data_IF_664913324274
#
_entry.id   IF_664913324274
#
_cell.length_a   1.000
_cell.length_b   1.000
_cell.length_c   1.000
_cell.angle_alpha   90.00
_cell.angle_beta   90.00
_cell.angle_gamma   90.00
#
_symmetry.space_group_name_H-M   'P 1'
#
loop_
_entity.id
_entity.type
_entity.pdbx_description
1 polymer ?
#
# COMPACT_ATOMS: atom_id res chain seq x y z
N UNK A 1 17.50 -14.74 11.42
CA UNK A 1 17.18 -14.26 9.92
C UNK A 1 15.78 -13.62 10.42
N UNK A 2 15.46 -13.14 10.06
CA UNK A 2 13.62 -12.02 9.96
C UNK A 2 13.17 -12.52 8.98
N UNK A 3 12.41 -13.16 9.54
CA UNK A 3 11.42 -14.11 8.34
C UNK A 3 10.81 -12.82 7.97
N UNK A 4 10.21 -12.77 6.45
CA UNK A 4 9.56 -11.73 5.68
C UNK A 4 8.59 -12.49 5.64
N UNK A 5 6.96 -11.73 6.08
CA UNK A 5 5.63 -12.91 6.05
C UNK A 5 4.92 -12.46 4.32
N UNK A 6 3.96 -13.11 4.19
CA UNK A 6 3.37 -13.27 2.98
C UNK A 6 3.02 -11.45 2.88
N UNK A 7 1.92 -11.01 4.06
CA UNK A 7 2.19 -9.68 3.90
C UNK A 7 2.78 -8.75 3.86
N UNK A 8 4.11 -8.66 4.56
CA UNK A 8 5.26 -8.02 4.23
C UNK A 8 5.62 -7.89 2.84
N UNK A 9 5.50 -9.21 2.44
CA UNK A 9 5.87 -8.98 0.81
C UNK A 9 4.59 -7.96 0.09
N UNK A 10 3.71 -8.12 -0.02
CA UNK A 10 2.58 -7.45 -0.44
C UNK A 10 2.39 -6.05 0.00
N UNK A 11 3.27 -5.47 1.02
CA UNK A 11 3.81 -3.57 1.14
C UNK A 11 4.99 -3.44 0.76
N UNK A 12 5.98 -4.68 0.74
CA UNK A 12 7.06 -3.74 -0.02
C UNK A 12 7.53 -3.65 -1.25
N UNK A 13 7.08 -5.13 -2.43
CA UNK A 13 7.20 -5.14 -3.64
C UNK A 13 6.78 -4.46 -4.58
N UNK A 14 6.82 -3.53 -5.19
CA UNK A 14 6.44 -2.45 -6.35
C UNK A 14 5.33 -3.28 -7.81
N UNK A 15 5.75 -4.42 -7.97
CA UNK A 15 5.77 -4.99 -9.02
C UNK A 15 4.96 -5.91 -9.12
N UNK A 16 3.97 -6.67 -9.93
CA UNK A 16 3.57 -7.74 -10.00
C UNK A 16 4.98 -8.75 -10.54
N UNK A 17 5.10 -9.81 -10.34
CA UNK A 17 5.74 -11.52 -10.81
C UNK A 17 5.07 -11.56 -11.80
N UNK A 18 5.42 -13.05 -11.92
CA UNK A 18 4.55 -13.47 -13.16
C UNK A 18 3.30 -14.29 -13.28
N UNK A 19 3.00 -14.35 -11.89
CA UNK A 19 1.45 -15.33 -11.52
C UNK A 19 0.10 -14.37 -11.82
N UNK A 20 -0.88 -15.22 -12.08
CA UNK A 20 -2.31 -14.89 -11.99
C UNK A 20 -2.76 -14.08 -11.12
N UNK A 21 -1.79 -14.35 -9.43
CA UNK A 21 -2.09 -13.97 -8.54
C UNK A 21 -0.86 -13.18 -8.27
N UNK A 22 -1.08 -12.27 -7.43
CA UNK A 22 0.13 -10.58 -6.83
C UNK A 22 1.25 -11.53 -6.12
N UNK A 23 2.24 -11.72 -6.52
CA UNK A 23 3.56 -11.99 -5.77
C UNK A 23 4.45 -11.60 -6.50
N UNK A 24 5.87 -11.26 -5.93
CA UNK A 24 6.85 -10.85 -6.73
C UNK A 24 7.73 -12.43 -6.86
N UNK A 25 8.50 -11.76 -8.25
CA UNK A 25 8.90 -13.22 -8.57
C UNK A 25 9.97 -13.35 -7.45
N UNK A 26 10.33 -14.19 -7.69
CA UNK A 26 12.08 -14.54 -7.08
C UNK A 26 13.42 -14.18 -7.63
N UNK A 27 13.21 -13.60 -8.90
CA UNK A 27 13.92 -12.60 -8.77
C UNK A 27 13.94 -11.13 -8.48
N UNK A 28 12.64 -10.84 -8.46
CA UNK A 28 12.63 -9.56 -7.61
C UNK A 28 13.08 -9.34 -6.31
N UNK A 29 12.55 -10.47 -5.55
CA UNK A 29 13.13 -10.50 -3.75
C UNK A 29 14.41 -10.62 -3.91
N UNK A 30 15.35 -11.17 -5.01
CA UNK A 30 16.85 -11.49 -4.84
C UNK A 30 17.28 -10.32 -5.56
N UNK A 31 16.81 -9.57 -6.15
CA UNK A 31 17.47 -8.34 -7.00
C UNK A 31 17.11 -7.01 -6.42
N UNK A 32 15.67 -7.15 -6.06
CA UNK A 32 15.32 -5.20 -5.81
C UNK A 32 16.06 -5.17 -4.36
N UNK A 33 16.58 -4.03 -4.13
CA UNK A 33 17.00 -3.79 -2.47
C UNK A 33 15.84 -3.64 -2.34
N UNK A 34 15.27 -3.62 -1.35
CA UNK A 34 14.59 -3.10 -0.26
C UNK A 34 14.60 -1.31 -0.05
N UNK A 35 13.68 -0.53 0.62
CA UNK A 35 14.07 0.92 0.54
C UNK A 35 14.81 1.25 1.89
N UNK A 36 15.44 1.80 2.12
CA UNK A 36 16.42 2.12 3.13
C UNK A 36 15.56 2.42 4.47
N UNK A 37 14.52 2.99 3.97
CA UNK A 37 13.89 3.17 5.36
C UNK A 37 13.44 2.93 5.69
N UNK A 38 12.86 1.14 5.36
CA UNK A 38 12.73 -0.05 5.81
C UNK A 38 12.99 -0.17 7.33
N UNK A 39 12.15 0.09 8.27
CA UNK A 39 12.00 -0.77 9.13
C UNK A 39 11.45 -1.92 9.68
N UNK A 40 12.74 -3.14 10.15
CA UNK A 40 12.08 -4.37 10.14
C UNK A 40 11.74 -4.87 11.91
N UNK A 41 10.58 -4.21 12.23
CA UNK A 41 9.69 -4.18 13.46
C UNK A 41 8.38 -4.80 13.33
N UNK A 42 8.16 -6.45 13.04
CA UNK A 42 7.30 -6.97 13.22
C UNK A 42 5.82 -6.44 12.44
N UNK A 43 5.19 -6.73 11.49
CA UNK A 43 4.25 -6.60 10.74
C UNK A 43 3.35 -8.03 11.86
N UNK A 44 2.86 -7.36 12.66
CA UNK A 44 1.92 -8.26 13.45
C UNK A 44 0.57 -8.17 12.63
N UNK A 45 0.12 -8.22 11.83
CA UNK A 45 -0.44 -9.00 10.74
C UNK A 45 -0.98 -10.36 11.28
N UNK A 46 -1.88 -10.78 11.69
CA UNK A 46 -2.03 -12.34 12.05
C UNK A 46 -3.14 -12.53 10.83
N UNK A 47 -2.04 -13.04 9.66
CA UNK A 47 -2.66 -13.77 8.46
C UNK A 47 -3.35 -14.91 8.93
N UNK A 48 -4.35 -14.96 9.19
CA UNK A 48 -5.30 -16.45 8.72
C UNK A 48 -5.42 -16.98 7.70
N UNK A 49 -4.79 -18.24 7.47
CA UNK A 49 -5.19 -19.03 6.37
C UNK A 49 -5.82 -19.75 6.32
N UNK A 50 -6.83 -19.39 5.71
CA UNK A 50 -7.82 -19.98 5.41
C UNK A 50 -8.01 -21.44 4.35
N UNK A 51 -7.26 -22.20 4.63
CA UNK A 51 -7.12 -23.52 4.34
C UNK A 51 -8.45 -23.91 2.93
N UNK A 52 -9.09 -24.08 3.43
CA UNK A 52 -10.23 -24.20 2.52
C UNK A 52 -10.40 -22.99 1.72
N UNK A 53 -10.49 -22.08 1.24
CA UNK A 53 -10.85 -20.60 0.26
C UNK A 53 -9.49 -20.60 -0.92
N UNK A 54 -7.53 -20.21 -0.14
CA UNK A 54 -6.96 -19.99 -0.35
C UNK A 54 -6.90 -18.34 -0.43
N UNK A 55 -7.34 -17.62 0.18
CA UNK A 55 -7.68 -16.20 0.25
C UNK A 55 -6.90 -15.86 1.66
N UNK A 56 -5.98 -14.83 1.55
CA UNK A 56 -5.60 -14.39 2.87
C UNK A 56 -6.42 -13.01 3.46
N UNK A 57 -6.65 -12.97 4.75
CA UNK A 57 -7.55 -12.08 4.99
C UNK A 57 -6.54 -10.87 6.34
N UNK A 58 -6.22 -9.91 5.89
CA UNK A 58 -5.83 -8.86 6.61
C UNK A 58 -6.43 -8.18 7.63
N UNK A 59 -6.56 -8.54 8.94
CA UNK A 59 -7.51 -8.45 9.67
C UNK A 59 -7.18 -6.62 10.24
N UNK A 60 -5.70 -5.93 9.92
CA UNK A 60 -5.93 -4.59 10.59
C UNK A 60 -5.30 -3.70 9.18
N UNK A 61 -6.21 -3.59 8.44
CA UNK A 61 -5.77 -3.00 7.34
C UNK A 61 -6.97 -1.18 7.12
N UNK A 62 -6.21 -0.12 6.92
CA UNK A 62 -6.98 1.22 6.79
C UNK A 62 -7.31 0.86 5.47
N UNK A 63 -8.75 1.38 4.62
CA UNK A 63 -8.52 1.27 3.54
C UNK A 63 -9.22 2.84 2.86
N UNK A 64 -8.72 3.30 1.59
CA UNK A 64 -10.00 4.78 1.25
C UNK A 64 -9.80 4.09 -0.27
N UNK A 65 -11.23 3.76 -0.26
CA UNK A 65 -11.85 3.53 -1.68
C UNK A 65 -11.47 4.00 -3.02
N UNK A 66 -11.66 5.49 -2.59
CA UNK A 66 -11.62 6.64 -3.72
C UNK A 66 -10.44 7.51 -3.57
N UNK A 67 -9.01 7.45 -4.07
CA UNK A 67 -8.07 8.07 -4.08
C UNK A 67 -7.38 8.52 -5.51
N UNK A 68 -7.82 9.09 -5.85
CA UNK A 68 -6.91 9.93 -7.34
C UNK A 68 -5.88 10.31 -7.05
N UNK A 69 -4.70 9.57 -7.85
CA UNK A 69 -3.40 9.52 -7.98
C UNK A 69 -2.87 10.08 -9.26
N UNK A 70 -1.75 11.07 -9.06
CA UNK A 70 -1.22 11.88 -10.16
C UNK A 70 0.47 11.99 -10.23
N UNK A 71 0.91 12.06 -11.29
CA UNK A 71 2.49 12.35 -11.23
C UNK A 71 3.41 11.39 -11.50
N UNK A 72 2.48 9.84 -10.93
CA UNK A 72 3.46 8.66 -10.89
C UNK A 72 3.41 8.02 -11.88
N UNK A 73 2.57 8.66 -13.03
CA UNK A 73 2.42 7.46 -14.47
C UNK A 73 3.62 7.11 -15.01
N UNK A 74 4.67 8.16 -15.22
CA UNK A 74 5.98 8.16 -15.80
C UNK A 74 6.87 7.56 -15.23
N UNK A 75 7.39 5.82 -15.68
CA UNK A 75 8.82 5.61 -15.09
C UNK A 75 9.57 6.61 -15.08
N UNK A 76 10.51 6.42 -13.71
CA UNK A 76 11.19 7.21 -13.74
C UNK A 76 12.87 6.69 -13.70
N UNK A 77 13.90 7.36 -13.83
CA UNK A 77 15.10 7.07 -13.91
C UNK A 77 15.65 6.51 -12.40
N UNK A 78 16.86 5.42 -12.88
CA UNK A 78 17.31 4.32 -11.66
C UNK A 78 17.84 5.20 -10.61
N UNK A 79 17.77 5.28 -9.18
CA UNK A 79 17.86 6.12 -7.94
C UNK A 79 17.43 7.63 -8.05
N UNK A 80 16.70 7.94 -8.60
CA UNK A 80 15.60 8.55 -8.39
C UNK A 80 14.23 8.78 -8.21
N UNK A 81 13.73 9.47 -6.58
CA UNK A 81 12.26 9.03 -6.07
C UNK A 81 11.55 9.84 -7.16
N UNK A 82 10.49 8.76 -7.54
CA UNK A 82 9.25 9.72 -8.27
C UNK A 82 8.21 10.43 -7.22
N UNK A 83 7.53 12.02 -7.55
CA UNK A 83 6.81 12.34 -6.68
C UNK A 83 5.20 13.11 -7.37
N UNK A 84 4.49 12.57 -6.65
CA UNK A 84 2.83 12.56 -7.25
C UNK A 84 2.21 13.44 -6.12
N UNK A 85 0.82 13.14 -6.14
CA UNK A 85 0.10 13.59 -5.62
C UNK A 85 -1.12 12.82 -5.35
N UNK A 86 -1.87 12.78 -4.35
CA UNK A 86 -2.92 12.32 -4.20
C UNK A 86 -4.14 12.85 -3.45
N UNK A 87 -5.39 12.98 -4.36
CA UNK A 87 -6.39 13.45 -4.27
C UNK A 87 -7.28 12.51 -3.39
N UNK A 88 -8.11 12.71 -2.40
CA UNK A 88 -8.97 11.94 -1.37
C UNK A 88 -9.95 13.38 -0.23
N UNK A 89 -10.93 12.61 -0.47
CA UNK A 89 -12.19 13.10 0.32
C UNK A 89 -12.31 12.51 1.61
N UNK A 90 -11.96 13.93 2.69
CA UNK A 90 -12.52 13.49 4.22
C UNK A 90 -13.90 12.97 4.75
N UNK A 91 -14.07 12.84 6.10
CA UNK A 91 -15.49 12.13 6.05
C UNK A 91 -16.12 13.53 6.13
N UNK A 92 -16.00 14.49 6.03
CA UNK A 92 -16.97 16.08 5.77
C UNK A 92 -17.01 16.44 4.73
N UNK A 93 -16.44 15.16 3.84
CA UNK A 93 -16.43 15.97 2.06
C UNK A 93 -15.71 16.97 1.79
N UNK A 94 -14.87 17.11 2.58
CA UNK A 94 -13.52 18.04 2.43
C UNK A 94 -12.50 17.67 1.32
N UNK A 95 -11.94 18.10 -0.01
CA UNK A 95 -10.83 17.57 -0.89
C UNK A 95 -9.49 18.06 0.14
N UNK A 96 -8.61 16.95 0.32
CA UNK A 96 -7.32 17.18 0.32
C UNK A 96 -6.70 16.55 -0.81
N UNK A 97 -5.11 17.31 -0.77
CA UNK A 97 -3.90 17.08 -1.49
C UNK A 97 -3.11 16.48 -1.35
N UNK A 98 -2.85 15.46 -0.92
CA UNK A 98 -1.46 14.93 0.04
C UNK A 98 0.02 14.37 -1.46
N UNK A 99 0.91 15.36 -0.63
CA UNK A 99 1.92 14.79 -1.71
C UNK A 99 2.56 13.48 -1.43
N UNK A 100 2.97 12.45 -2.24
CA UNK A 100 3.06 11.21 -2.26
C UNK A 100 4.38 10.93 -2.97
N UNK A 101 5.48 10.08 -2.53
CA UNK A 101 7.08 9.52 -3.23
C UNK A 101 6.70 8.00 -3.35
N UNK A 102 7.06 7.46 -4.23
CA UNK A 102 7.24 6.26 -5.06
C UNK A 102 9.12 5.85 -5.19
N UNK A 103 9.74 5.22 -4.50
CA UNK A 103 10.74 5.21 -4.82
C UNK A 103 11.15 3.90 -5.54
N UNK A 104 10.66 3.57 -6.21
CA UNK A 104 10.69 2.85 -7.77
C UNK A 104 10.59 3.15 -8.82
N UNK A 105 10.48 2.39 -9.94
CA UNK A 105 10.68 3.13 -11.16
C UNK A 105 9.03 2.26 -12.20
N UNK A 106 8.17 1.68 -11.31
CA UNK A 106 7.57 0.95 -11.80
C UNK A 106 6.64 1.57 -11.58
N UNK A 107 5.30 2.29 -12.91
CA UNK A 107 4.41 3.15 -13.46
C UNK A 107 3.16 2.58 -12.22
N UNK A 108 2.67 4.17 -11.89
CA UNK A 108 1.31 3.71 -11.08
C UNK A 108 0.41 5.04 -11.83
N UNK A 109 -0.26 4.54 -13.03
CA UNK A 109 -1.03 5.77 -14.08
C UNK A 109 -1.94 6.21 -13.08
N UNK A 110 -2.58 7.69 -13.61
CA UNK A 110 -3.25 8.70 -13.02
C UNK A 110 -4.09 8.24 -13.35
N UNK A 111 -5.32 7.73 -12.15
CA UNK A 111 -6.55 7.45 -12.05
C UNK A 111 -6.97 7.25 -10.56
N UNK A 112 -8.05 6.77 -10.75
CA UNK A 112 -8.80 6.68 -8.88
C UNK A 112 -8.72 4.81 -8.86
N UNK A 113 -7.79 5.22 -7.46
CA UNK A 113 -7.35 3.58 -7.38
C UNK A 113 -8.10 3.56 -5.60
N UNK A 114 -8.13 2.35 -5.18
CA UNK A 114 -8.34 2.03 -3.43
C UNK A 114 -6.99 1.37 -3.01
N UNK A 115 -7.08 2.42 -2.14
CA UNK A 115 -5.23 2.53 -1.34
C UNK A 115 -5.77 1.83 0.30
N UNK A 116 -4.63 0.44 0.55
CA UNK A 116 -4.52 -0.02 1.59
C UNK A 116 -2.90 0.13 2.38
N UNK A 117 -3.29 0.24 3.88
CA UNK A 117 -2.07 1.06 4.85
C UNK A 117 -2.39 -0.39 6.26
N UNK A 118 -1.70 -0.77 6.21
CA UNK A 118 -1.29 -1.24 7.59
C UNK A 118 -1.96 0.02 8.70
N UNK A 119 -2.17 -0.55 9.65
CA UNK A 119 -2.76 -0.03 10.85
C UNK A 119 -1.60 -0.41 11.91
N UNK A 120 -1.29 1.23 12.42
CA UNK A 120 -0.03 0.94 13.27
C UNK A 120 -0.96 0.88 14.81
N UNK A 121 -1.01 0.35 15.81
CA UNK A 121 -1.64 0.33 16.89
C UNK A 121 -1.00 1.65 18.24
N UNK A 122 0.19 2.28 17.77
CA UNK A 122 0.92 3.17 18.62
C UNK A 122 1.41 4.54 18.29
N UNK A 123 1.21 5.77 18.79
CA UNK A 123 1.56 7.01 18.73
C UNK A 123 2.60 7.15 18.36
N UNK A 124 3.60 6.79 17.86
CA UNK A 124 5.48 6.83 18.44
C UNK A 124 5.73 6.79 16.47
N UNK A 125 5.26 6.36 15.69
CA UNK A 125 5.53 6.66 14.24
C UNK A 125 5.17 7.71 13.53
N UNK A 126 6.25 8.24 13.05
CA UNK A 126 6.03 9.24 11.87
C UNK A 126 5.53 8.91 10.88
N UNK A 127 4.67 9.34 10.44
CA UNK A 127 3.94 9.02 9.48
C UNK A 127 4.35 8.85 8.22
N UNK A 128 5.46 9.78 8.32
CA UNK A 128 6.55 10.15 6.82
C UNK A 128 7.60 8.36 6.77
N UNK A 129 6.71 7.33 7.05
CA UNK A 129 7.22 6.22 7.24
C UNK A 129 5.74 5.19 6.38
N UNK A 130 4.94 5.57 6.46
CA UNK A 130 3.81 4.86 6.23
C UNK A 130 3.67 4.15 4.98
N UNK A 131 3.54 2.84 4.17
CA UNK A 131 3.82 2.65 3.00
C UNK A 131 2.33 2.07 2.74
N UNK A 132 1.83 2.74 1.77
CA UNK A 132 0.71 2.83 0.88
C UNK A 132 0.55 1.50 -0.30
N UNK A 133 -0.30 0.83 0.01
CA UNK A 133 -0.51 0.08 -1.38
C UNK A 133 -1.70 0.30 -2.30
N UNK A 134 -1.13 0.13 -3.59
CA UNK A 134 -2.19 1.17 -4.75
C UNK A 134 -2.51 0.18 -5.34
N UNK A 135 -4.02 -0.34 -5.46
CA UNK A 135 -4.95 -1.09 -6.49
C UNK A 135 -5.97 -0.50 -6.65
N UNK A 136 -6.51 -1.45 -7.62
CA UNK A 136 -8.16 -1.78 -7.82
C UNK A 136 -9.06 -2.61 -6.92
N UNK A 137 -10.22 -1.94 -7.03
CA UNK A 137 -11.42 -3.37 -6.31
C UNK A 137 -12.22 -3.65 -7.25
N UNK A 138 -12.43 -5.00 -7.70
CA UNK A 138 -12.71 -5.70 -8.40
C UNK A 138 -14.51 -6.09 -8.40
N UNK A 139 -15.42 -6.12 -8.38
CA UNK A 139 -16.69 -6.37 -8.86
C UNK A 139 -16.87 -7.41 -7.93
N UNK A 140 -16.21 -8.26 -7.51
CA UNK A 140 -16.44 -9.74 -6.32
C UNK A 140 -16.04 -9.17 -5.51
N UNK A 141 -15.45 -8.11 -5.01
CA UNK A 141 -14.74 -7.37 -3.45
C UNK A 141 -13.63 -7.82 -3.23
N UNK A 142 -12.79 -8.05 -4.13
CA UNK A 142 -11.46 -8.35 -4.56
C UNK A 142 -10.13 -7.65 -4.34
N UNK A 143 -9.25 -7.11 -3.64
CA UNK A 143 -8.23 -6.10 -4.34
C UNK A 143 -7.23 -6.63 -4.90
N UNK A 144 -7.37 -5.84 -6.09
CA UNK A 144 -6.01 -6.60 -7.23
C UNK A 144 -4.71 -5.33 -6.99
N UNK A 145 -3.63 -5.76 -6.45
CA UNK A 145 -2.79 -4.53 -6.22
C UNK A 145 -2.11 -3.92 -7.74
N UNK A 146 -1.49 -3.01 -7.30
CA UNK A 146 -1.43 -2.24 -8.44
C UNK A 146 0.56 -2.24 -8.27
N UNK A 147 0.28 -1.58 -7.01
CA UNK A 147 2.04 -0.77 -6.56
C UNK A 147 1.97 -0.24 -5.34
N UNK A 148 2.54 0.21 -4.75
CA UNK A 148 2.73 0.92 -3.14
C UNK A 148 3.29 2.31 -3.73
N UNK A 149 2.95 3.29 -2.54
CA UNK A 149 3.80 4.36 -2.38
C UNK A 149 3.70 4.83 -0.75
N UNK A 150 4.63 6.29 -0.96
CA UNK A 150 4.61 6.35 0.57
C UNK A 150 3.95 8.02 0.52
N UNK A 151 3.42 8.94 1.73
CA UNK A 151 3.27 10.38 2.01
C UNK A 151 4.24 10.96 1.96
N UNK A 152 4.40 12.21 1.52
CA UNK A 152 5.49 12.93 1.51
C UNK A 152 5.22 13.92 3.24
N UNK A 153 6.01 13.61 3.84
CA UNK A 153 6.25 14.68 5.28
C UNK A 153 5.06 13.82 6.42
N UNK A 154 5.73 15.17 7.27
CA UNK A 154 4.25 14.86 8.30
C UNK A 154 2.81 15.30 8.25
N UNK A 155 2.17 13.99 7.23
CA UNK A 155 0.75 14.01 7.47
C UNK A 155 0.64 14.11 8.86
N UNK A 156 -0.77 15.07 9.16
CA UNK A 156 -0.88 15.51 10.74
C UNK A 156 -1.59 14.15 11.27
N UNK A 157 -1.36 13.31 12.27
CA UNK A 157 -2.02 12.30 12.90
C UNK A 157 -4.03 12.56 12.72
N UNK A 158 -4.29 13.80 12.70
CA UNK A 158 -5.64 13.93 12.29
C UNK A 158 -5.96 13.70 11.02
N UNK A 159 -5.46 14.30 10.13
CA UNK A 159 -5.56 14.57 8.67
C UNK A 159 -5.51 12.85 8.03
N UNK A 160 -4.95 11.87 8.21
CA UNK A 160 -4.96 11.05 8.35
C UNK A 160 -5.88 9.73 8.25
N UNK A 161 -6.64 9.65 9.61
CA UNK A 161 -7.74 9.51 10.95
C UNK A 161 -8.98 10.37 9.68
N UNK A 162 -8.92 11.26 9.72
CA UNK A 162 -10.45 12.24 9.26
C UNK A 162 -10.58 11.82 7.71
N UNK A 163 -9.59 11.49 6.88
CA UNK A 163 -9.98 10.90 5.69
C UNK A 163 -10.97 10.08 5.80
N UNK A 164 -12.02 9.44 4.19
CA UNK A 164 -13.05 9.20 4.57
C UNK A 164 -12.86 7.85 3.82
N UNK A 165 -11.38 6.98 4.79
CA UNK A 165 -11.19 5.87 4.88
C UNK A 165 -12.29 4.99 5.93
N UNK A 166 -13.04 3.91 5.62
CA UNK A 166 -13.29 3.07 6.26
C UNK A 166 -13.09 1.98 6.65
N UNK A 167 -12.52 2.09 8.46
CA UNK A 167 -12.75 0.80 9.09
C UNK A 167 -13.27 -0.79 8.81
N UNK A 168 -12.32 -1.49 8.38
CA UNK A 168 -12.93 -2.55 7.71
C UNK A 168 -12.14 -3.97 8.46
N UNK A 169 -12.51 -4.54 9.05
CA UNK A 169 -12.14 -6.00 9.95
C UNK A 169 -12.67 -6.67 8.51
N UNK A 170 -11.53 -7.47 7.63
CA UNK A 170 -11.85 -8.08 6.25
C UNK A 170 -11.99 -7.16 5.30
N UNK A 171 -10.89 -6.52 4.85
CA UNK A 171 -10.81 -6.39 3.63
C UNK A 171 -10.40 -7.78 3.02
N UNK A 172 -10.92 -8.09 1.92
CA UNK A 172 -10.43 -9.61 1.60
C UNK A 172 -9.32 -8.96 0.22
N UNK A 173 -8.31 -8.72 0.97
CA UNK A 173 -6.66 -8.59 0.64
C UNK A 173 -6.76 -9.84 -0.05
N UNK A 174 -7.34 -10.41 -1.10
CA UNK A 174 -6.80 -11.72 -2.40
C UNK A 174 -5.40 -11.14 -2.20
N UNK A 175 -4.51 -11.11 -1.65
CA UNK A 175 -2.87 -11.07 -2.18
C UNK A 175 -2.72 -12.53 -1.94
N UNK A 176 -2.74 -12.88 -3.48
CA UNK A 176 -2.51 -14.35 -3.68
C UNK A 176 -3.56 -15.02 -3.44
#
# INVERSE_FOLDING_TARGET
MNTATREDLFFWYPEPGAGSKWRPSWDQVMTTPLSRDYIPHQIQAVSHVDEEINVNRCDRTFCIENGFVRGLAVGGTLGTDRHGELFVEDVWGVHHILPIVATHQYPIPEETYTLIRQKFDHYTWSEKWVQWVVGRRLSDERFEKLSVFKMAGDVALGTSNDLSGEYRDNILAQCC
#
